data_IF_315356765850
#
_entry.id   IF_315356765850
#
_cell.length_a   1.000
_cell.length_b   1.000
_cell.length_c   1.000
_cell.angle_alpha   90.00
_cell.angle_beta   90.00
_cell.angle_gamma   90.00
#
_symmetry.space_group_name_H-M   'P 1'
#
loop_
_entity.id
_entity.type
_entity.pdbx_description
1 polymer ?
#
# COMPACT_ATOMS: atom_id res chain seq x y z
N UNK A 1 25.53 6.80 -4.02
CA UNK A 1 25.18 5.71 -4.75
C UNK A 1 24.56 4.48 -3.52
N UNK A 2 22.99 4.49 -3.36
CA UNK A 2 22.33 3.67 -2.37
C UNK A 2 21.57 2.41 -3.23
N UNK A 3 21.95 0.94 -2.70
CA UNK A 3 21.06 0.10 -3.61
C UNK A 3 19.95 -0.18 -2.93
N UNK A 4 20.06 -0.20 -1.63
CA UNK A 4 18.53 -0.22 -1.05
C UNK A 4 18.56 0.71 0.26
N UNK A 5 17.19 0.97 0.47
CA UNK A 5 17.17 2.20 1.59
C UNK A 5 15.84 1.83 2.52
N UNK A 6 15.94 1.27 3.59
CA UNK A 6 15.15 1.30 4.84
C UNK A 6 15.07 2.03 5.97
N UNK A 7 13.47 2.40 6.18
CA UNK A 7 13.82 3.80 7.27
C UNK A 7 12.72 2.71 8.18
N UNK A 8 12.63 2.16 9.51
CA UNK A 8 12.19 1.76 10.35
C UNK A 8 12.32 2.06 11.33
N UNK A 9 10.98 1.97 12.37
CA UNK A 9 10.53 2.08 13.78
C UNK A 9 11.12 0.96 14.39
N UNK A 10 10.84 -0.59 13.80
CA UNK A 10 11.40 -1.56 14.26
C UNK A 10 12.72 -1.95 15.12
N UNK A 11 12.58 -2.72 15.90
CA UNK A 11 14.01 -2.72 16.57
C UNK A 11 14.74 -3.99 15.46
N UNK A 12 15.99 -3.55 15.58
CA UNK A 12 16.90 -4.17 14.19
C UNK A 12 17.64 -5.34 15.12
N UNK A 13 17.58 -6.85 14.64
CA UNK A 13 17.73 -8.03 15.02
C UNK A 13 19.21 -8.29 14.44
N UNK A 14 20.25 -8.55 15.48
CA UNK A 14 21.44 -8.73 15.09
C UNK A 14 21.70 -10.28 15.63
N UNK A 15 22.56 -11.20 14.97
CA UNK A 15 22.98 -12.00 15.59
C UNK A 15 24.65 -12.48 14.89
N UNK A 16 25.72 -12.24 16.43
CA UNK A 16 26.84 -12.58 15.46
C UNK A 16 27.29 -11.71 14.81
N UNK A 17 26.84 -10.52 15.08
CA UNK A 17 26.73 -8.71 14.00
C UNK A 17 26.09 -8.96 12.50
N UNK A 18 25.60 -10.14 12.37
CA UNK A 18 24.89 -10.55 10.70
C UNK A 18 23.16 -10.29 11.22
N UNK A 19 22.61 -9.47 10.32
CA UNK A 19 21.13 -8.87 10.23
C UNK A 19 20.16 -9.98 10.04
N UNK A 20 19.45 -10.41 11.00
CA UNK A 20 18.91 -11.65 11.38
C UNK A 20 16.88 -10.93 11.09
N UNK A 21 16.56 -9.93 11.29
CA UNK A 21 15.63 -8.98 11.10
C UNK A 21 14.97 -8.27 11.87
N UNK A 22 13.74 -7.79 11.45
CA UNK A 22 12.91 -6.53 12.18
C UNK A 22 11.66 -6.77 12.78
N UNK A 23 11.73 -6.17 14.06
CA UNK A 23 10.26 -6.82 14.80
C UNK A 23 10.26 -4.96 15.64
N UNK A 24 8.76 -5.31 14.77
CA UNK A 24 8.05 -3.51 14.85
C UNK A 24 6.66 -3.72 15.89
N UNK A 25 6.82 -2.99 16.79
CA UNK A 25 5.87 -2.86 17.43
C UNK A 25 5.08 -1.83 18.16
N UNK A 26 5.57 -0.34 17.62
CA UNK A 26 5.29 1.06 17.83
C UNK A 26 6.26 1.98 17.37
N UNK A 27 6.01 3.19 16.91
CA UNK A 27 6.23 4.28 16.38
C UNK A 27 5.93 4.40 14.98
N UNK A 28 6.43 5.71 14.29
CA UNK A 28 4.86 6.49 13.36
C UNK A 28 6.56 6.78 12.49
N UNK A 29 6.38 6.61 10.95
CA UNK A 29 7.20 7.49 10.32
C UNK A 29 5.93 8.55 10.01
N UNK A 30 6.75 9.52 9.55
CA UNK A 30 6.02 10.75 8.76
C UNK A 30 6.53 11.28 7.81
N UNK A 31 6.52 11.06 6.53
CA UNK A 31 6.75 12.06 5.16
C UNK A 31 6.19 13.44 5.21
N UNK A 32 6.83 14.27 5.49
CA UNK A 32 6.78 15.38 5.48
C UNK A 32 6.33 15.95 3.94
N UNK A 33 5.30 17.27 4.47
CA UNK A 33 5.25 18.07 3.23
C UNK A 33 6.14 18.34 1.63
N UNK A 34 7.60 18.00 2.13
CA UNK A 34 8.54 17.84 1.40
C UNK A 34 8.60 16.92 0.44
N UNK A 35 7.68 16.02 1.06
CA UNK A 35 8.48 14.73 0.35
C UNK A 35 9.20 13.71 0.84
N UNK A 36 9.22 13.02 -0.21
CA UNK A 36 10.99 12.04 -0.11
C UNK A 36 10.92 11.54 -1.22
N UNK A 37 12.33 11.94 -1.69
CA UNK A 37 13.08 11.83 -3.05
C UNK A 37 14.17 10.14 -2.80
N UNK A 38 13.30 9.20 -2.93
CA UNK A 38 14.20 7.88 -2.94
C UNK A 38 14.78 7.67 -4.67
N UNK A 39 14.34 8.30 -5.70
CA UNK A 39 14.86 7.45 -7.05
C UNK A 39 16.61 7.22 -7.02
N UNK A 40 17.11 7.64 -6.71
CA UNK A 40 18.26 7.11 -6.76
C UNK A 40 18.88 5.56 -5.36
N UNK A 41 17.86 5.00 -5.23
CA UNK A 41 17.96 4.03 -4.72
C UNK A 41 17.16 3.09 -5.64
N UNK A 42 17.46 1.59 -5.82
CA UNK A 42 16.49 0.52 -6.61
C UNK A 42 15.46 0.33 -5.53
N UNK A 43 15.35 0.54 -4.24
CA UNK A 43 14.57 0.09 -4.07
C UNK A 43 13.85 0.15 -2.41
N UNK A 44 13.18 0.86 -2.00
CA UNK A 44 12.99 1.56 -0.44
C UNK A 44 11.93 0.90 0.28
N UNK A 45 12.21 0.97 1.08
CA UNK A 45 11.30 0.11 2.06
C UNK A 45 11.01 1.12 3.65
N UNK A 46 9.38 1.62 3.42
CA UNK A 46 9.17 2.00 5.07
C UNK A 46 8.41 1.00 5.82
N UNK A 47 9.03 0.70 7.25
CA UNK A 47 8.88 -0.60 7.53
C UNK A 47 8.41 0.01 9.36
N UNK A 48 7.29 0.04 9.33
CA UNK A 48 6.82 0.77 10.82
C UNK A 48 5.32 0.22 11.64
N UNK A 49 5.17 0.91 12.73
CA UNK A 49 3.81 0.30 13.33
C UNK A 49 2.49 1.84 12.65
N UNK A 50 2.90 2.56 12.52
CA UNK A 50 2.03 3.25 11.33
C UNK A 50 2.74 4.17 10.34
N UNK A 51 2.22 4.58 9.08
CA UNK A 51 2.97 5.35 8.73
C UNK A 51 1.77 6.79 8.24
N UNK A 52 1.88 7.91 8.39
CA UNK A 52 1.60 9.18 8.11
C UNK A 52 2.25 9.90 6.55
N UNK A 53 1.59 9.92 5.43
CA UNK A 53 2.05 10.71 4.29
C UNK A 53 1.16 12.06 4.52
N UNK A 54 1.95 12.93 4.56
CA UNK A 54 1.83 14.65 4.41
C UNK A 54 2.72 15.22 2.98
N UNK A 55 3.40 14.60 1.99
CA UNK A 55 4.27 14.95 0.75
C UNK A 55 4.29 13.31 0.52
N UNK A 56 4.58 13.80 -0.85
CA UNK A 56 4.96 12.71 -2.08
C UNK A 56 5.92 11.93 -1.66
N UNK A 57 5.93 10.61 -2.31
CA UNK A 57 6.95 9.81 -2.01
C UNK A 57 7.32 9.27 -3.90
N UNK A 58 8.40 9.53 -4.49
CA UNK A 58 8.76 9.16 -5.33
C UNK A 58 10.15 8.47 -4.87
N UNK A 59 10.05 7.14 -5.59
CA UNK A 59 10.82 5.86 -5.66
C UNK A 59 11.13 5.06 -6.68
N UNK A 60 11.98 4.27 -7.16
CA UNK A 60 11.72 3.41 -8.09
C UNK A 60 11.10 2.27 -7.93
N UNK A 61 11.60 1.44 -6.65
CA UNK A 61 10.46 0.23 -6.08
C UNK A 61 10.24 0.91 -4.11
N UNK A 62 8.65 0.76 -4.39
CA UNK A 62 8.74 0.82 -2.81
C UNK A 62 7.16 -0.11 -2.27
N UNK A 63 7.86 -0.99 -1.23
CA UNK A 63 7.39 -1.46 -0.05
C UNK A 63 7.14 -0.77 1.13
N UNK A 64 5.82 -0.87 1.28
CA UNK A 64 5.14 0.06 2.82
C UNK A 64 4.89 -1.33 3.37
N UNK A 65 5.43 -1.60 5.01
CA UNK A 65 4.99 -2.41 6.10
C UNK A 65 4.51 -1.55 6.99
N UNK A 66 3.39 -1.84 7.28
CA UNK A 66 2.39 -0.89 8.81
C UNK A 66 2.06 -1.98 9.95
N UNK A 67 1.57 -2.03 10.58
CA UNK A 67 1.31 -2.63 12.14
C UNK A 67 2.50 -3.13 12.56
N UNK A 68 2.46 -3.94 13.81
CA UNK A 68 3.59 -4.81 14.50
C UNK A 68 3.77 -5.91 13.44
N UNK A 69 4.87 -6.38 13.35
CA UNK A 69 5.59 -7.16 12.42
C UNK A 69 6.62 -7.95 13.09
N UNK A 70 7.35 -8.80 12.17
CA UNK A 70 8.20 -9.98 12.63
C UNK A 70 8.91 -9.78 11.65
N UNK A 71 9.54 -9.07 11.01
CA UNK A 71 10.31 -9.40 9.35
C UNK A 71 11.57 -10.23 9.34
N UNK A 72 11.91 -11.50 8.76
CA UNK A 72 13.16 -12.12 8.54
C UNK A 72 14.12 -11.52 7.76
N UNK A 73 15.42 -11.83 7.75
CA UNK A 73 16.24 -11.29 6.85
C UNK A 73 16.16 -11.09 5.48
N UNK A 74 15.04 -12.01 4.82
CA UNK A 74 14.84 -12.25 3.44
C UNK A 74 13.22 -10.76 2.97
N UNK A 75 13.25 -9.75 4.04
CA UNK A 75 12.01 -8.92 4.08
C UNK A 75 10.30 -9.94 4.57
N UNK A 76 10.37 -11.00 4.63
CA UNK A 76 9.25 -12.04 4.85
C UNK A 76 8.73 -11.36 6.25
N UNK A 77 7.59 -11.23 6.02
CA UNK A 77 6.33 -11.24 7.37
C UNK A 77 6.43 -12.51 8.03
N UNK A 78 6.69 -12.74 9.44
CA UNK A 78 7.21 -13.98 9.96
C UNK A 78 5.61 -14.25 11.43
N UNK A 79 5.51 -13.19 11.71
CA UNK A 79 4.39 -13.32 12.98
C UNK A 79 4.31 -11.91 13.29
N UNK A 80 3.60 -11.67 14.34
CA UNK A 80 2.04 -10.50 14.75
C UNK A 80 1.35 -10.27 14.29
N UNK A 81 0.22 -10.15 14.31
CA UNK A 81 -0.91 -9.23 14.30
C UNK A 81 -1.35 -9.19 15.90
N UNK A 82 -1.11 -7.98 15.82
CA UNK A 82 -2.15 -7.35 16.93
C UNK A 82 -3.27 -7.13 16.87
N UNK A 83 -4.35 -6.79 17.63
CA UNK A 83 -5.42 -6.46 17.67
C UNK A 83 -5.41 -5.14 17.48
N UNK A 84 -6.01 -4.63 16.43
CA UNK A 84 -6.29 -2.81 16.05
C UNK A 84 -7.10 -2.26 15.11
N UNK A 85 -7.73 -1.84 15.55
CA UNK A 85 -9.21 -1.19 14.48
C UNK A 85 -8.45 -0.18 14.14
N UNK A 86 -7.05 0.82 14.30
CA UNK A 86 -6.38 1.77 13.74
C UNK A 86 -6.20 2.01 12.04
N UNK A 87 -6.36 3.64 11.64
CA UNK A 87 -5.70 3.54 10.23
C UNK A 87 -4.00 3.06 9.98
N UNK A 88 -3.35 2.34 9.83
CA UNK A 88 -1.99 1.77 9.86
C UNK A 88 -0.98 2.63 8.66
N UNK A 89 -1.87 3.29 8.28
CA UNK A 89 -1.42 4.00 6.52
C UNK A 89 -2.32 4.76 6.84
N UNK A 90 -2.18 6.51 6.56
CA UNK A 90 -2.49 7.48 6.41
C UNK A 90 -2.04 8.61 5.54
N UNK A 91 -2.75 8.60 3.93
CA UNK A 91 -2.14 9.75 3.01
C UNK A 91 -3.32 10.44 2.96
N UNK A 92 -3.15 11.98 3.33
CA UNK A 92 -3.55 13.00 2.83
C UNK A 92 -3.66 13.48 1.46
N UNK A 93 -4.53 14.61 0.83
CA UNK A 93 -4.44 14.89 -0.50
C UNK A 93 -2.81 15.14 -0.78
N UNK A 94 -2.60 15.42 -0.04
CA UNK A 94 -0.77 16.15 -0.32
C UNK A 94 0.14 15.20 -0.41
N UNK A 95 -0.09 13.73 0.06
CA UNK A 95 0.54 12.58 0.08
C UNK A 95 0.15 11.40 -0.75
N UNK A 96 0.89 11.37 -2.08
CA UNK A 96 0.68 10.69 -3.10
C UNK A 96 1.95 9.18 -3.08
N UNK A 97 1.83 8.17 -3.38
CA UNK A 97 2.87 7.27 -3.93
C UNK A 97 3.49 6.59 -5.19
N UNK A 98 4.52 7.28 -5.68
CA UNK A 98 4.64 7.24 -7.35
C UNK A 98 5.92 6.59 -7.37
N UNK A 99 5.66 4.95 -7.63
CA UNK A 99 7.22 4.13 -8.20
C UNK A 99 6.71 3.46 -9.64
N UNK A 100 8.00 2.87 -10.08
CA UNK A 100 7.30 2.01 -10.86
C UNK A 100 6.63 0.73 -10.18
N UNK A 101 7.13 0.04 -9.22
CA UNK A 101 6.67 -1.00 -8.29
C UNK A 101 5.90 -0.78 -7.03
N UNK A 102 4.61 -0.47 -6.64
CA UNK A 102 4.00 -0.39 -5.09
C UNK A 102 3.51 -1.59 -4.49
N UNK A 103 3.54 -1.74 -3.66
CA UNK A 103 3.71 -3.21 -2.14
C UNK A 103 2.95 -2.24 -0.91
N UNK A 104 1.81 -2.22 -0.85
CA UNK A 104 1.44 -1.87 0.52
C UNK A 104 0.90 -2.93 1.20
N UNK A 105 1.37 -3.17 2.59
CA UNK A 105 1.32 -4.16 3.62
C UNK A 105 0.45 -3.76 4.64
N UNK A 106 -0.54 -3.82 5.20
CA UNK A 106 -1.18 -3.40 6.77
C UNK A 106 -1.62 -5.02 7.44
N UNK A 107 -0.85 -5.06 8.53
CA UNK A 107 -1.18 -6.43 9.47
C UNK A 107 -1.63 -6.55 10.56
N UNK A 108 -1.68 -5.49 11.59
CA UNK A 108 -2.40 -5.88 12.19
C UNK A 108 -3.84 -5.62 12.12
N UNK A 109 -4.74 -6.58 12.62
CA UNK A 109 -6.15 -6.65 12.76
C UNK A 109 -7.05 -5.73 13.12
N UNK A 110 -7.89 -5.72 11.69
CA UNK A 110 -8.28 -4.41 11.75
C UNK A 110 -7.79 -3.46 11.25
N UNK A 111 -6.70 -3.13 11.06
CA UNK A 111 -6.07 -2.04 10.75
C UNK A 111 -6.10 -1.75 9.23
N UNK A 112 -6.61 -0.54 9.02
CA UNK A 112 -6.98 -0.54 7.42
C UNK A 112 -5.67 0.80 6.74
N UNK A 113 -6.31 1.23 5.54
CA UNK A 113 -5.24 1.84 4.56
C UNK A 113 -6.00 3.13 4.28
N UNK A 114 -5.78 4.03 4.36
CA UNK A 114 -6.80 5.26 4.29
C UNK A 114 -5.84 6.38 3.15
N UNK A 115 -6.37 6.48 1.58
CA UNK A 115 -4.76 7.81 0.81
C UNK A 115 -6.47 8.59 0.20
N UNK A 116 -6.45 9.59 1.13
CA UNK A 116 -6.92 10.46 -0.37
C UNK A 116 -6.25 11.31 -1.53
N UNK A 117 -4.88 10.61 -1.31
CA UNK A 117 -3.52 10.94 -2.54
C UNK A 117 -3.98 9.53 -3.90
N UNK A 118 -2.99 10.21 -4.74
CA UNK A 118 -2.82 9.39 -6.30
C UNK A 118 -1.78 8.25 -5.61
N UNK A 119 -2.07 6.65 -5.59
CA UNK A 119 -0.89 5.89 -5.46
C UNK A 119 -0.83 5.21 -7.14
N UNK A 120 0.40 5.52 -7.60
CA UNK A 120 1.02 5.42 -9.11
C UNK A 120 1.71 3.98 -9.18
N UNK A 121 1.45 2.69 -9.25
CA UNK A 121 2.94 1.66 -9.82
C UNK A 121 2.78 1.59 -11.43
N UNK A 122 4.20 2.63 -11.89
CA UNK A 122 4.16 2.65 -13.01
C UNK A 122 4.36 1.40 -14.12
N UNK A 123 5.08 0.53 -13.75
CA UNK A 123 5.48 -0.26 -14.28
C UNK A 123 5.09 -1.75 -14.29
N UNK A 124 4.40 -2.14 -12.96
CA UNK A 124 3.84 -2.65 -13.14
C UNK A 124 2.12 -3.11 -11.92
N UNK A 125 2.20 -4.45 -11.44
CA UNK A 125 1.18 -4.47 -10.72
C UNK A 125 1.32 -3.41 -9.30
N UNK A 126 -0.02 -2.59 -9.16
CA UNK A 126 0.19 -2.43 -7.40
C UNK A 126 -0.72 -3.37 -6.70
N UNK A 127 0.21 -3.72 -5.48
CA UNK A 127 -0.71 -4.42 -4.58
C UNK A 127 -0.30 -3.63 -3.47
N UNK A 128 -2.02 -3.84 -2.87
CA UNK A 128 -2.62 -3.55 -1.40
C UNK A 128 -3.25 -4.32 -0.72
N UNK A 129 -2.53 -4.67 0.47
CA UNK A 129 -3.15 -5.50 1.03
C UNK A 129 -3.42 -5.50 2.84
N UNK A 130 -4.45 -5.33 3.01
CA UNK A 130 -4.91 -4.75 4.72
C UNK A 130 -5.82 -5.83 5.22
N UNK A 131 -5.67 -6.49 6.75
CA UNK A 131 -6.48 -6.92 7.72
C UNK A 131 -8.12 -5.83 7.66
N UNK A 132 -7.99 -4.69 7.29
CA UNK A 132 -9.07 -3.88 7.64
C UNK A 132 -9.42 -3.09 6.66
N UNK A 133 -10.07 -1.78 6.60
CA UNK A 133 -10.85 -1.18 5.30
C UNK A 133 -9.53 -0.45 4.69
N UNK A 134 -9.69 -0.23 3.38
CA UNK A 134 -8.84 0.02 2.18
C UNK A 134 -9.39 1.04 1.23
N UNK A 135 -9.25 2.32 2.15
CA UNK A 135 -9.93 3.89 1.24
C UNK A 135 -8.73 4.42 0.19
N UNK A 136 -9.51 4.15 -0.98
CA UNK A 136 -8.50 4.93 -1.68
C UNK A 136 -9.04 6.37 -2.58
N UNK A 137 -8.32 7.41 -3.01
CA UNK A 137 -9.00 8.18 -4.00
C UNK A 137 -8.56 7.70 -5.43
N UNK A 138 -7.35 7.73 -5.60
CA UNK A 138 -6.97 7.81 -6.64
C UNK A 138 -5.82 6.28 -6.70
N UNK A 139 -5.94 5.31 -7.40
CA UNK A 139 -4.73 4.14 -8.11
C UNK A 139 -5.14 4.02 -9.10
N UNK A 140 -3.79 4.13 -9.67
CA UNK A 140 -3.03 3.35 -10.93
C UNK A 140 -2.10 2.46 -10.92
N UNK A 141 -2.38 1.13 -11.89
CA UNK A 141 -1.03 0.20 -12.28
C UNK A 141 -1.19 -0.46 -13.32
N UNK A 142 -0.02 -1.09 -13.73
CA UNK A 142 -0.31 -2.02 -14.98
C UNK A 142 -1.42 -2.96 -15.03
N UNK A 143 -1.08 -3.60 -13.78
CA UNK A 143 -2.25 -4.40 -12.91
C UNK A 143 -2.51 -3.86 -11.47
N UNK A 144 -3.60 -4.19 -11.07
CA UNK A 144 -3.98 -3.58 -9.76
C UNK A 144 -4.49 -5.32 -8.86
N UNK A 145 -4.31 -5.50 -7.40
CA UNK A 145 -4.95 -5.96 -6.93
C UNK A 145 -4.91 -6.01 -5.03
N UNK A 146 -6.30 -5.97 -4.83
CA UNK A 146 -6.29 -5.23 -3.44
C UNK A 146 -7.12 -5.96 -3.09
N UNK A 147 -6.59 -6.35 -1.60
CA UNK A 147 -7.60 -7.41 -0.21
C UNK A 147 -7.34 -7.20 0.97
N UNK A 148 -8.60 -6.24 1.56
CA UNK A 148 -8.81 -6.05 2.40
C UNK A 148 -9.99 -6.55 2.94
N UNK A 149 -10.75 -5.71 4.35
CA UNK A 149 -12.22 -6.81 4.59
C UNK A 149 -13.00 -5.54 3.96
N UNK A 150 -12.74 -4.66 4.03
CA UNK A 150 -13.53 -3.57 2.79
C UNK A 150 -12.61 -2.77 2.07
N UNK A 151 -13.38 -2.46 0.94
CA UNK A 151 -12.78 -1.59 -0.24
C UNK A 151 -13.74 -0.40 -0.63
N UNK A 152 -13.25 1.01 -0.55
CA UNK A 152 -13.84 1.73 -1.09
C UNK A 152 -13.08 2.91 -2.07
N UNK A 153 -13.22 2.96 -3.70
CA UNK A 153 -12.79 4.03 -4.25
C UNK A 153 -13.68 5.23 -4.08
N UNK A 154 -13.46 6.05 -3.94
CA UNK A 154 -13.68 7.56 -3.89
C UNK A 154 -13.67 8.44 -5.02
N UNK A 155 -12.57 8.26 -6.14
CA UNK A 155 -12.57 8.55 -7.68
C UNK A 155 -12.93 7.91 -8.99
N UNK A 156 -10.70 7.17 -8.60
CA UNK A 156 -10.30 6.02 -10.07
C UNK A 156 -9.81 4.94 -9.63
N UNK A 157 -10.18 4.40 -9.72
CA UNK A 157 -8.43 3.29 -10.04
C UNK A 157 -9.27 2.66 -11.56
N UNK A 158 -7.40 2.93 -12.24
CA UNK A 158 -6.91 2.57 -13.15
C UNK A 158 -5.46 1.42 -13.44
N UNK A 159 -6.12 0.34 -14.41
CA UNK A 159 -5.30 0.04 -15.00
C UNK A 159 -5.13 -0.70 -16.66
N UNK A 160 -3.73 -0.74 -16.72
CA UNK A 160 -3.40 -0.97 -17.89
C UNK A 160 -3.58 -2.57 -18.43
N UNK A 161 -3.73 -3.48 -17.56
CA UNK A 161 -4.17 -4.80 -17.80
C UNK A 161 -5.58 -5.11 -16.93
N UNK A 162 -5.61 -5.89 -15.39
CA UNK A 162 -6.86 -5.98 -15.14
C UNK A 162 -6.96 -5.59 -13.40
N UNK A 163 -7.35 -5.38 -12.94
CA UNK A 163 -7.89 -4.62 -11.85
C UNK A 163 -8.50 -6.23 -10.94
N UNK A 164 -8.27 -6.98 -9.94
CA UNK A 164 -8.73 -7.70 -8.94
C UNK A 164 -9.19 -6.78 -7.79
N UNK A 165 -10.25 -6.55 -6.99
CA UNK A 165 -10.61 -6.83 -5.64
C UNK A 165 -10.98 -7.62 -5.17
N UNK A 166 -10.84 -8.53 -3.86
CA UNK A 166 -11.44 -9.31 -2.97
C UNK A 166 -11.64 -8.36 -1.70
N UNK A 167 -12.69 -8.09 -1.33
CA UNK A 167 -13.08 -7.64 0.44
C UNK A 167 -14.55 -8.09 0.45
N UNK A 168 -15.30 -8.10 1.33
CA UNK A 168 -16.50 -8.07 2.29
C UNK A 168 -17.42 -7.93 1.48
N UNK A 169 -16.76 -6.29 1.59
CA UNK A 169 -17.66 -4.94 0.91
C UNK A 169 -17.14 -4.13 0.19
N UNK A 170 -17.37 -3.53 -1.02
CA UNK A 170 -16.81 -2.87 -2.25
C UNK A 170 -17.76 -1.51 -2.36
N UNK A 171 -17.06 -0.96 -1.95
CA UNK A 171 -17.83 1.03 -3.11
C UNK A 171 -17.66 1.07 -3.39
N UNK A 172 -17.63 1.40 -5.15
CA UNK A 172 -17.41 2.15 -5.83
C UNK A 172 -17.51 3.55 -5.79
N UNK A 173 -17.31 4.76 -6.51
CA UNK A 173 -17.45 5.93 -6.90
C UNK A 173 -16.69 6.76 -7.75
N UNK A 174 -17.32 8.01 -8.32
CA UNK A 174 -16.20 8.64 -8.73
C UNK A 174 -15.99 8.57 -10.29
N UNK A 175 -15.05 8.81 -10.84
CA UNK A 175 -14.57 8.84 -12.44
C UNK A 175 -14.98 6.91 -12.90
N UNK A 176 -14.38 6.42 -12.32
CA UNK A 176 -14.83 4.84 -12.60
C UNK A 176 -13.66 3.90 -12.15
N UNK A 177 -13.97 2.88 -12.55
CA UNK A 177 -13.22 1.35 -12.74
C UNK A 177 -12.74 0.85 -13.95
N UNK A 178 -11.57 1.39 -14.09
CA UNK A 178 -11.18 1.40 -15.57
C UNK A 178 -9.86 0.14 -15.54
N UNK A 179 -10.21 -0.90 -16.68
CA UNK A 179 -8.89 -1.65 -16.98
C UNK A 179 -8.80 -1.77 -18.50
N UNK A 180 -7.81 -2.38 -19.14
CA UNK A 180 -7.58 -2.73 -20.14
C UNK A 180 -8.45 -4.48 -20.45
N UNK A 181 -7.94 -5.12 -19.89
CA UNK A 181 -8.09 -6.22 -19.77
C UNK A 181 -9.85 -6.85 -19.07
N UNK A 182 -9.59 -7.20 -17.87
CA UNK A 182 -10.59 -7.53 -16.68
C UNK A 182 -10.85 -6.56 -15.62
N UNK A 183 -11.75 -6.63 -14.80
CA UNK A 183 -11.91 -6.39 -13.85
C UNK A 183 -13.03 -7.38 -13.22
N UNK A 184 -12.19 -8.14 -11.89
CA UNK A 184 -12.76 -8.69 -10.95
C UNK A 184 -13.29 -8.29 -9.25
N UNK A 185 -14.01 -8.28 -9.29
CA UNK A 185 -14.92 -7.74 -7.76
C UNK A 185 -15.76 -9.00 -7.12
N UNK A 186 -14.71 -9.52 -6.20
CA UNK A 186 -15.08 -10.38 -5.10
C UNK A 186 -15.33 -10.22 -3.80
N UNK A 187 -16.50 -9.20 -3.96
CA UNK A 187 -17.39 -9.53 -2.35
C UNK A 187 -18.81 -8.93 -2.70
N UNK A 188 -19.47 -8.13 -1.84
CA UNK A 188 -21.07 -7.13 -2.15
C UNK A 188 -20.28 -6.19 -2.48
N UNK A 189 -20.93 -5.65 -3.66
CA UNK A 189 -20.63 -4.67 -4.41
C UNK A 189 -21.82 -3.86 -4.64
N UNK A 190 -21.11 -2.39 -3.94
CA UNK A 190 -22.37 -0.87 -4.01
C UNK A 190 -21.66 -0.11 -5.27
N UNK A 191 -22.19 0.37 -6.29
CA UNK A 191 -21.18 0.58 -7.87
C UNK A 191 -22.11 2.12 -7.67
N UNK A 192 -21.81 3.15 -7.70
CA UNK A 192 -22.27 4.32 -8.32
C UNK A 192 -21.57 5.40 -8.92
N UNK A 193 -20.10 4.32 -9.70
CA UNK A 193 -19.28 4.87 -10.56
C UNK A 193 -19.10 4.31 -12.41
N UNK A 194 -18.65 4.48 -13.38
CA UNK A 194 -18.24 3.49 -14.39
C UNK A 194 -17.34 2.43 -14.75
N UNK A 195 -17.93 1.31 -13.93
CA UNK A 195 -17.32 -0.04 -14.45
C UNK A 195 -16.86 -0.09 -16.06
N UNK A 196 -15.69 -0.15 -16.77
CA UNK A 196 -15.73 -0.15 -17.81
C UNK A 196 -14.37 -1.37 -17.94
N UNK A 197 -14.30 -1.89 -19.10
CA UNK A 197 -13.05 -2.77 -20.16
C UNK A 197 -12.89 -2.29 -21.58
N UNK A 198 -11.89 -2.51 -21.75
CA UNK A 198 -11.55 -2.17 -22.58
C UNK A 198 -11.57 -3.13 -24.10
N UNK A 199 -11.17 -4.22 -23.21
CA UNK A 199 -11.62 -5.84 -24.04
C UNK A 199 -12.17 -6.89 -24.16
N UNK A 200 -14.24 -6.00 -23.37
CA UNK A 200 -14.56 -6.71 -22.92
C UNK A 200 -15.88 -6.55 -23.17
#
# INVERSE_FOLDING_TARGET
NIKNFTATTGRVNLKDGDFVGIDVEKGNIVIGPKGMDGSNANYVELIAKTLELRGNVVTNDLKVVAGSNKIDKKGNITGKNNASNNIAIDGRELGGMYAGVIKIISTDKGAGVNSDAFIVSKNSKLEITADGKIKVNKVQGKGIDIKGKEYEQKDLAYSDEGISINADKIKLSGTGTQANKQINLNGAVENSATIYTKEG
#
